data_IF_586432535431
#
_entry.id   IF_586432535431
#
_cell.length_a   1.000
_cell.length_b   1.000
_cell.length_c   1.000
_cell.angle_alpha   90.00
_cell.angle_beta   90.00
_cell.angle_gamma   90.00
#
_symmetry.space_group_name_H-M   'P 1'
#
loop_
_entity.id
_entity.type
_entity.pdbx_description
1 polymer ?
#
# COMPACT_ATOMS: atom_id res chain seq x y z
N UNK A 1 7.73 -12.44 -1.95
CA UNK A 1 8.07 -11.53 -1.05
C UNK A 1 6.81 -10.32 -1.70
N UNK A 2 6.55 -9.16 -0.97
CA UNK A 2 5.51 -8.22 -1.38
C UNK A 2 5.95 -7.53 -2.96
N UNK A 3 7.11 -6.46 -3.02
CA UNK A 3 7.80 -6.65 -4.14
C UNK A 3 8.29 -7.24 -4.91
N UNK A 4 9.05 -8.44 -5.21
CA UNK A 4 9.12 -9.81 -6.14
C UNK A 4 8.13 -10.96 -6.16
N UNK A 5 6.63 -10.43 -6.03
CA UNK A 5 5.68 -11.24 -5.98
C UNK A 5 4.92 -10.69 -7.22
N UNK A 6 4.60 -12.39 -8.30
CA UNK A 6 4.27 -12.19 -9.63
C UNK A 6 2.49 -11.61 -9.40
N UNK A 7 1.93 -12.52 -8.25
CA UNK A 7 0.55 -11.94 -7.97
C UNK A 7 0.61 -10.89 -7.05
N UNK A 8 -0.54 -9.87 -7.89
CA UNK A 8 -1.04 -8.65 -7.00
C UNK A 8 -2.21 -8.98 -6.06
N UNK A 9 -2.49 -9.47 -5.36
CA UNK A 9 -3.86 -9.64 -4.19
C UNK A 9 -3.57 -8.68 -2.81
N UNK A 10 -4.61 -8.63 -2.21
CA UNK A 10 -4.95 -7.78 -0.54
C UNK A 10 -3.53 -8.62 0.35
N UNK A 11 -3.22 -9.98 0.14
CA UNK A 11 -2.32 -10.68 0.81
C UNK A 11 -0.66 -10.14 0.49
N UNK A 12 -0.41 -9.64 -0.76
CA UNK A 12 0.79 -9.04 -1.01
C UNK A 12 1.46 -8.12 0.26
N UNK A 13 0.26 -6.87 0.69
CA UNK A 13 0.32 -6.24 1.35
C UNK A 13 1.09 -6.41 3.01
N UNK A 14 1.23 -7.84 2.96
CA UNK A 14 1.94 -8.41 4.13
C UNK A 14 2.58 -9.99 4.12
N UNK A 15 2.77 -9.94 2.64
CA UNK A 15 3.91 -11.37 2.74
C UNK A 15 5.19 -10.29 2.64
N UNK A 16 5.74 -10.53 3.96
CA UNK A 16 7.19 -9.97 3.94
C UNK A 16 8.18 -10.85 4.26
N UNK A 17 10.14 -10.24 4.30
CA UNK A 17 10.49 -11.93 4.72
C UNK A 17 10.50 -11.99 6.32
N UNK A 18 10.49 -13.41 7.18
CA UNK A 18 10.43 -13.46 8.54
C UNK A 18 11.21 -12.40 9.44
N UNK A 19 12.37 -11.86 8.98
CA UNK A 19 13.32 -11.37 9.47
C UNK A 19 13.04 -9.63 9.39
N UNK A 20 12.82 -9.71 8.31
CA UNK A 20 11.87 -7.69 8.18
C UNK A 20 11.39 -7.86 8.93
N UNK A 21 10.07 -8.54 9.35
CA UNK A 21 9.09 -8.27 10.47
C UNK A 21 9.63 -8.25 11.48
N UNK A 22 10.39 -9.27 12.24
CA UNK A 22 11.38 -9.39 12.98
C UNK A 22 12.22 -7.71 13.78
N UNK A 23 12.56 -7.61 12.56
CA UNK A 23 13.94 -6.90 12.83
C UNK A 23 12.65 -5.62 13.28
N UNK A 24 12.00 -5.49 12.31
CA UNK A 24 11.05 -4.06 12.10
C UNK A 24 10.52 -3.57 13.66
N UNK A 25 9.66 -5.13 14.08
CA UNK A 25 9.11 -5.08 15.42
C UNK A 25 10.11 -4.15 16.29
N UNK A 26 11.22 -5.21 16.24
CA UNK A 26 12.06 -5.10 17.76
C UNK A 26 12.41 -3.08 17.16
N UNK A 27 12.65 -2.83 16.45
CA UNK A 27 13.06 -1.50 16.23
C UNK A 27 11.90 -0.31 17.05
N UNK A 28 10.66 -1.30 16.70
CA UNK A 28 9.17 -0.05 16.72
C UNK A 28 8.97 -0.23 17.93
N UNK A 29 8.78 -1.49 18.52
CA UNK A 29 8.64 -1.22 20.05
C UNK A 29 10.11 -0.67 21.41
N UNK A 30 11.40 -0.55 20.26
CA UNK A 30 12.29 -0.16 21.35
C UNK A 30 11.38 1.51 21.21
N UNK A 31 11.74 1.74 19.46
CA UNK A 31 11.26 3.32 19.80
C UNK A 31 10.05 3.75 20.81
N UNK A 32 9.14 2.83 20.92
CA UNK A 32 7.88 3.14 21.91
C UNK A 32 8.40 3.13 23.12
N UNK A 33 9.48 2.26 23.76
CA UNK A 33 9.78 2.60 25.07
C UNK A 33 10.46 3.43 25.38
N UNK A 34 11.15 4.13 24.16
CA UNK A 34 11.80 5.35 24.57
C UNK A 34 11.23 6.89 25.24
N UNK A 35 10.05 7.01 23.79
CA UNK A 35 9.10 7.81 23.98
C UNK A 35 7.87 7.89 24.53
N UNK A 36 7.78 6.25 24.74
CA UNK A 36 6.63 6.10 25.91
C UNK A 36 5.62 6.96 24.98
N UNK A 37 4.96 7.11 23.92
CA UNK A 37 3.35 7.29 22.88
C UNK A 37 2.64 6.69 23.56
N UNK A 38 1.48 7.42 23.66
CA UNK A 38 0.01 6.94 24.19
C UNK A 38 -0.17 5.78 23.43
N UNK A 39 -0.47 4.81 24.20
CA UNK A 39 -1.13 3.46 23.49
C UNK A 39 -1.87 3.22 22.71
N UNK A 40 -3.08 3.70 23.06
CA UNK A 40 -4.67 4.36 22.17
C UNK A 40 -3.32 4.87 20.89
N UNK A 41 -2.71 5.88 20.34
CA UNK A 41 -2.11 6.09 19.56
C UNK A 41 -1.62 5.50 18.88
N UNK A 42 -0.71 4.37 19.28
CA UNK A 42 0.19 3.39 18.60
C UNK A 42 -1.18 2.58 18.03
N UNK A 43 -2.20 1.76 18.89
CA UNK A 43 -2.78 1.20 18.46
C UNK A 43 -3.70 1.35 16.95
N UNK A 44 -4.43 2.56 17.37
CA UNK A 44 -4.90 3.50 15.93
C UNK A 44 -3.71 3.81 14.87
N UNK A 45 -2.53 3.91 15.00
CA UNK A 45 -1.55 3.69 14.20
C UNK A 45 -1.28 2.75 13.67
N UNK A 46 -1.34 1.55 14.10
CA UNK A 46 -1.02 0.45 13.57
C UNK A 46 -2.00 -0.40 12.92
N UNK A 47 -3.58 -0.03 13.66
CA UNK A 47 -4.70 -0.98 12.33
C UNK A 47 -4.79 0.25 11.49
N UNK A 48 -4.55 1.36 11.09
CA UNK A 48 -4.69 1.94 10.22
C UNK A 48 -3.64 1.83 8.92
N UNK A 49 -2.62 1.45 9.72
CA UNK A 49 -1.13 1.15 8.42
C UNK A 49 -1.12 -0.30 7.97
N UNK A 50 -2.01 -1.17 8.84
CA UNK A 50 -2.62 -2.51 7.99
C UNK A 50 -3.23 -2.51 7.45
N UNK A 51 -4.70 -1.43 7.69
CA UNK A 51 -5.70 -1.92 6.96
C UNK A 51 -5.73 -1.32 5.44
N UNK A 52 -4.18 0.23 5.13
CA UNK A 52 -4.16 1.07 4.43
C UNK A 52 -3.39 0.31 3.51
N UNK A 53 -2.22 -0.89 3.97
CA UNK A 53 -1.60 -1.38 3.26
C UNK A 53 -2.27 -2.57 2.38
N UNK A 54 -3.10 -3.82 3.10
CA UNK A 54 -4.03 -4.26 2.53
C UNK A 54 -4.82 -3.52 1.21
N UNK A 55 -5.56 -2.36 1.98
CA UNK A 55 -6.17 -1.37 0.76
C UNK A 55 -5.24 -1.43 -0.37
N UNK A 56 -4.55 -0.65 -0.58
CA UNK A 56 -3.63 -0.18 -1.23
C UNK A 56 -3.14 -1.49 -2.60
N UNK A 57 -2.96 -2.90 -1.57
CA UNK A 57 -3.01 -4.32 -2.36
C UNK A 57 -3.59 -4.52 -2.92
N UNK A 58 -5.39 -3.93 -2.64
CA UNK A 58 -6.44 -4.84 -3.11
C UNK A 58 -6.71 -4.85 -4.39
N UNK A 59 -6.88 -6.02 -4.82
CA UNK A 59 -7.31 -6.41 -6.13
C UNK A 59 -8.82 -5.69 -6.17
N UNK A 60 -9.18 -4.78 -6.23
CA UNK A 60 -10.41 -4.26 -6.67
C UNK A 60 -10.83 -2.81 -6.87
N UNK A 61 -11.11 -3.30 -8.44
CA UNK A 61 -11.50 -1.64 -9.12
C UNK A 61 -12.52 -0.86 -9.21
N UNK A 62 -11.77 -0.08 -8.72
CA UNK A 62 -12.63 1.52 -7.93
C UNK A 62 -13.16 2.13 -9.31
N UNK A 63 -14.27 2.65 -8.51
CA UNK A 63 -14.86 4.06 -10.33
C UNK A 63 -14.20 4.84 -10.36
N UNK A 64 -13.61 5.64 -11.12
CA UNK A 64 -13.16 6.69 -11.94
C UNK A 64 -13.20 7.70 -10.99
N UNK A 65 -14.75 8.07 -10.86
CA UNK A 65 -14.80 8.99 -9.32
C UNK A 65 -14.95 9.07 -8.64
N UNK A 66 -14.99 8.31 -8.16
CA UNK A 66 -14.41 7.83 -6.41
C UNK A 66 -13.20 7.67 -6.67
N UNK A 67 -12.58 6.96 -7.07
CA UNK A 67 -10.66 6.99 -7.32
C UNK A 67 -9.96 8.34 -7.45
N UNK A 68 -10.92 9.56 -8.19
CA UNK A 68 -10.47 10.52 -8.03
C UNK A 68 -10.38 11.81 -6.90
N UNK A 69 -12.07 11.30 -6.01
CA UNK A 69 -12.00 11.80 -4.59
C UNK A 69 -10.85 11.20 -3.81
N UNK A 70 -11.22 9.78 -3.71
CA UNK A 70 -10.51 8.91 -2.97
C UNK A 70 -8.57 9.53 -2.42
N UNK A 71 -8.55 9.50 -4.14
CA UNK A 71 -7.13 9.72 -4.16
C UNK A 71 -6.39 11.54 -3.56
N UNK A 72 -7.04 11.62 -3.13
CA UNK A 72 -7.18 13.23 -2.09
C UNK A 72 -6.60 12.81 -1.34
N UNK A 73 -7.32 11.67 -0.06
CA UNK A 73 -6.93 11.50 0.93
C UNK A 73 -6.62 10.33 1.17
N UNK A 74 -6.74 9.21 0.59
CA UNK A 74 -5.84 8.05 0.80
C UNK A 74 -5.31 7.45 -0.49
N UNK A 75 -4.04 6.78 -0.70
CA UNK A 75 -3.32 6.06 -1.45
C UNK A 75 -4.51 4.71 -2.04
N UNK A 76 -5.09 4.85 -3.46
CA UNK A 76 -5.81 3.86 -4.02
C UNK A 76 -4.81 2.62 -4.58
N UNK A 77 -5.33 1.57 -4.86
CA UNK A 77 -5.27 0.34 -5.63
C UNK A 77 -4.34 0.62 -6.69
N UNK A 78 -5.08 1.59 -7.92
CA UNK A 78 -4.47 2.34 -9.05
C UNK A 78 -3.49 3.21 -8.39
N UNK A 79 -3.04 3.98 -7.66
CA UNK A 79 -2.05 4.58 -7.49
C UNK A 79 -0.76 3.93 -6.86
N UNK A 80 -1.19 3.12 -6.12
CA UNK A 80 -0.42 1.73 -5.88
C UNK A 80 0.49 1.05 -6.41
N UNK A 81 -0.62 0.97 -7.44
CA UNK A 81 -0.31 0.12 -8.57
C UNK A 81 1.11 0.24 -9.49
N UNK A 82 0.69 1.67 -9.74
CA UNK A 82 2.25 2.10 -10.23
C UNK A 82 3.72 2.23 -9.68
N UNK A 83 3.08 2.34 -8.41
CA UNK A 83 5.12 2.14 -7.87
C UNK A 83 5.33 0.48 -7.84
N UNK A 84 4.56 -0.31 -8.57
CA UNK A 84 4.90 -2.03 -8.70
C UNK A 84 4.80 -1.85 -9.60
N UNK A 85 4.42 -0.98 -10.68
CA UNK A 85 4.53 -1.23 -11.71
C UNK A 85 6.14 -0.91 -12.46
N UNK A 86 6.59 -1.52 -14.31
CA UNK A 86 7.85 -0.80 -14.14
C UNK A 86 8.31 -0.17 -14.82
N UNK A 87 6.61 0.26 -15.48
CA UNK A 87 6.36 1.76 -16.08
C UNK A 87 6.27 2.82 -15.73
N UNK A 88 6.67 3.98 -16.24
CA UNK A 88 6.67 5.69 -15.35
C UNK A 88 5.59 6.01 -15.89
N UNK A 89 3.94 5.91 -15.35
CA UNK A 89 2.91 6.36 -15.98
C UNK A 89 3.02 7.94 -15.68
N UNK A 90 2.95 8.54 -16.68
CA UNK A 90 2.74 10.10 -16.26
C UNK A 90 1.18 10.58 -16.23
N UNK A 91 0.92 11.03 -14.48
CA UNK A 91 0.08 11.30 -14.26
C UNK A 91 -0.19 12.87 -14.39
N UNK A 92 -1.50 12.93 -15.90
CA UNK A 92 -2.47 14.09 -16.16
C UNK A 92 -3.61 14.33 -15.45
N UNK A 93 -4.19 15.57 -15.40
CA UNK A 93 -5.62 15.18 -14.53
C UNK A 93 -6.89 14.78 -15.84
N UNK A 94 -6.36 14.50 -17.13
CA UNK A 94 -7.35 14.03 -17.58
C UNK A 94 -6.93 12.80 -18.89
N UNK A 95 -5.79 12.41 -18.38
CA UNK A 95 -5.83 11.25 -19.55
C UNK A 95 -6.33 9.96 -18.90
N UNK A 96 -6.71 9.04 -19.58
CA UNK A 96 -6.87 7.56 -19.75
C UNK A 96 -5.62 7.34 -19.16
N UNK A 97 -5.63 5.96 -17.69
CA UNK A 97 -4.85 4.85 -17.61
C UNK A 97 -4.55 3.98 -18.72
N UNK A 98 -4.24 4.20 -19.61
CA UNK A 98 -3.25 3.44 -20.74
C UNK A 98 -1.99 3.31 -21.01
N UNK A 99 -1.56 2.89 -19.86
CA UNK A 99 -0.44 1.67 -19.97
C UNK A 99 -0.85 0.76 -20.49
N UNK A 100 -0.58 1.07 -22.19
CA UNK A 100 -0.32 -0.20 -22.81
C UNK A 100 0.68 -1.27 -22.22
N UNK A 101 0.53 -1.75 -21.05
CA UNK A 101 0.90 -2.99 -21.24
C UNK A 101 0.00 -3.82 -20.75
N UNK A 102 0.23 -4.64 -22.49
CA UNK A 102 -0.85 -5.72 -22.93
C UNK A 102 -1.21 -6.88 -21.75
N UNK A 103 -2.53 -7.03 -21.86
CA UNK A 103 -2.74 -7.66 -20.95
C UNK A 103 -2.29 -9.49 -20.64
N UNK A 104 -2.60 -9.22 -19.28
CA UNK A 104 -1.81 -10.00 -18.58
C UNK A 104 -2.03 -10.21 -16.70
N UNK A 105 -3.18 -10.87 -17.29
CA UNK A 105 -4.12 -11.36 -15.46
C UNK A 105 -5.10 -9.87 -15.15
#
# INVERSE_FOLDING_TARGET
MHHPDLDFDVTTGIRFHPFEIILSMVIKFGVVVVMGPPVLGMVIFEVLLNVTSMFNHGNVRILRGLDRVLGWIVVTPEMHRVHHSVCITRLTPTSVLTCHCGTGF
#
